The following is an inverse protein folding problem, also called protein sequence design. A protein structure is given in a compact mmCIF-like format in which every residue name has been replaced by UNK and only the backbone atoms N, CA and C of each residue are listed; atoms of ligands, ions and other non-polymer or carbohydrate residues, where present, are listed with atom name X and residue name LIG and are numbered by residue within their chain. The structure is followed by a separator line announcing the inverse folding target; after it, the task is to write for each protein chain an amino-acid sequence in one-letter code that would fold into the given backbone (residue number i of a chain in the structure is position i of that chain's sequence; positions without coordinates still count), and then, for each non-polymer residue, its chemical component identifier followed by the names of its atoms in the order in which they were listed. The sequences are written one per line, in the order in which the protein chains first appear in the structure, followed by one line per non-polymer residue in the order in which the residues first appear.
data_IF_196786385278
#
_entry.id   IF_196786385278
#
_cell.length_a   1.000
_cell.length_b   1.000
_cell.length_c   1.000
_cell.angle_alpha   90.00
_cell.angle_beta   90.00
_cell.angle_gamma   90.00
#
_symmetry.space_group_name_H-M   'P 1'
#
loop_
_entity.id
_entity.type
_entity.pdbx_description
1 polymer ?
#
# COMPACT_ATOMS: atom_id res chain seq x y z
N UNK A 1 45.10 -18.13 32.50
CA UNK A 1 45.22 -16.61 32.60
C UNK A 1 45.44 -16.41 31.46
N UNK A 2 45.12 -15.37 30.88
CA UNK A 2 45.51 -14.45 29.68
C UNK A 2 44.46 -13.07 29.54
N UNK A 3 44.82 -12.54 29.70
CA UNK A 3 44.04 -10.89 30.34
C UNK A 3 44.54 -10.77 28.28
N UNK A 4 43.12 -10.61 27.82
CA UNK A 4 43.27 -9.33 26.77
C UNK A 4 43.03 -7.79 27.21
N UNK A 5 43.03 -6.89 27.12
CA UNK A 5 42.78 -5.85 27.38
C UNK A 5 43.17 -5.13 26.19
N UNK A 6 41.85 -4.82 25.32
CA UNK A 6 41.85 -4.09 24.22
C UNK A 6 41.39 -2.58 24.96
N UNK A 7 41.28 -1.35 24.10
CA UNK A 7 40.80 -0.51 24.67
C UNK A 7 38.78 -0.66 23.95
N UNK A 8 37.76 -0.66 24.95
CA UNK A 8 36.73 -0.68 24.90
C UNK A 8 36.06 0.29 23.83
N UNK A 9 35.92 0.32 22.38
CA UNK A 9 34.92 1.23 21.78
C UNK A 9 33.68 1.34 22.37
N UNK A 10 33.89 2.67 22.75
CA UNK A 10 32.34 3.27 23.44
C UNK A 10 31.10 2.52 22.59
N UNK A 11 30.10 1.78 22.65
CA UNK A 11 28.73 1.47 22.30
C UNK A 11 28.26 2.54 21.31
N UNK A 12 28.18 3.10 20.51
CA UNK A 12 27.19 4.11 19.16
C UNK A 12 25.68 3.84 20.15
N UNK A 13 25.99 5.39 21.03
CA UNK A 13 24.74 6.01 20.93
C UNK A 13 23.71 6.20 20.38
N UNK A 14 22.72 5.37 20.75
CA UNK A 14 21.35 5.40 19.75
C UNK A 14 20.89 6.44 19.90
N UNK A 15 21.54 7.98 19.30
CA UNK A 15 20.74 9.08 18.90
C UNK A 15 19.69 9.24 18.08
N UNK A 16 19.50 8.69 17.44
CA UNK A 16 18.25 8.48 15.95
C UNK A 16 17.29 7.08 16.30
N UNK A 17 16.14 7.44 16.06
CA UNK A 17 14.95 6.27 16.07
C UNK A 17 15.98 5.24 14.86
N UNK A 18 15.86 3.85 15.41
CA UNK A 18 16.53 2.85 14.66
C UNK A 18 15.99 2.52 13.06
N UNK A 19 16.74 3.23 12.27
CA UNK A 19 16.68 2.93 10.92
C UNK A 19 15.88 1.81 10.59
N UNK A 20 16.35 0.71 11.12
CA UNK A 20 16.20 -0.65 11.04
C UNK A 20 14.35 -1.04 11.70
N UNK A 21 14.40 -0.15 13.07
CA UNK A 21 12.87 -0.14 13.19
C UNK A 21 11.85 0.81 12.19
N UNK A 22 12.29 1.34 11.88
CA UNK A 22 11.62 2.37 10.93
C UNK A 22 11.21 1.70 9.52
N UNK A 23 12.48 0.66 8.70
CA UNK A 23 12.21 0.14 7.85
C UNK A 23 11.15 -1.24 7.76
N UNK A 24 11.63 -1.97 8.99
CA UNK A 24 10.99 -3.15 9.45
C UNK A 24 9.40 -2.48 9.74
N UNK A 25 9.27 -1.52 10.15
CA UNK A 25 7.72 -1.04 10.07
C UNK A 25 7.07 -0.83 8.63
N UNK A 26 7.60 -0.09 7.55
CA UNK A 26 7.43 -0.02 6.21
C UNK A 26 7.24 -0.82 5.76
N UNK A 27 7.97 -1.93 6.24
CA UNK A 27 7.89 -3.50 5.56
C UNK A 27 6.80 -4.19 5.92
N UNK A 28 6.15 -4.06 7.07
CA UNK A 28 5.09 -4.63 7.85
C UNK A 28 3.95 -4.11 7.20
N UNK A 29 3.94 -2.61 6.98
CA UNK A 29 2.37 -1.93 6.33
C UNK A 29 2.79 -2.37 4.93
N UNK A 30 4.02 -2.27 4.19
CA UNK A 30 3.74 -2.74 2.59
C UNK A 30 2.68 -4.00 2.38
N UNK A 31 3.49 -4.88 3.37
CA UNK A 31 2.63 -6.21 3.19
C UNK A 31 1.46 -6.57 4.01
N UNK A 32 1.07 -5.67 4.73
CA UNK A 32 -0.48 -5.48 5.25
C UNK A 32 -1.30 -4.94 4.25
N UNK A 33 -0.85 -4.04 3.17
CA UNK A 33 -1.44 -3.85 1.92
C UNK A 33 -1.77 -4.05 1.28
N UNK A 34 -0.44 -4.99 0.65
CA UNK A 34 -0.41 -6.21 -0.43
C UNK A 34 -1.58 -7.44 -0.11
N UNK A 35 -1.95 -7.49 1.29
CA UNK A 35 -2.75 -8.62 1.47
C UNK A 35 -4.11 -7.79 1.18
N UNK A 36 -4.45 -7.06 1.19
CA UNK A 36 -5.83 -5.98 1.46
C UNK A 36 -6.17 -5.82 -0.06
N UNK A 37 -5.07 -5.43 -0.99
CA UNK A 37 -5.45 -5.21 -2.52
C UNK A 37 -5.35 -6.33 -3.05
N UNK A 38 -4.72 -7.77 -2.52
CA UNK A 38 -5.52 -8.89 -3.24
C UNK A 38 -6.38 -9.62 -2.85
N UNK A 39 -7.08 -9.08 -2.25
CA UNK A 39 -8.81 -9.30 -1.70
C UNK A 39 -9.73 -8.71 -2.95
N UNK A 40 -9.34 -7.70 -3.90
CA UNK A 40 -10.01 -6.96 -4.36
C UNK A 40 -9.64 -7.28 -6.36
N UNK A 41 -10.71 -7.16 -6.59
CA UNK A 41 -10.38 -7.36 -8.24
C UNK A 41 -10.00 -5.72 -8.66
N UNK A 42 -9.34 -6.22 -10.11
CA UNK A 42 -8.23 -4.44 -10.28
C UNK A 42 -9.44 -3.25 -10.08
N UNK A 43 -10.76 -3.56 -10.80
CA UNK A 43 -11.37 -2.18 -10.38
C UNK A 43 -11.92 -1.60 -9.31
N UNK A 44 -12.13 -2.93 -7.99
CA UNK A 44 -12.21 -2.71 -6.53
C UNK A 44 -11.07 -2.12 -6.12
N UNK A 45 -10.01 -2.38 -6.10
CA UNK A 45 -8.72 -1.62 -5.96
C UNK A 45 -8.86 -0.66 -6.45
N UNK A 46 -8.39 -0.12 -7.65
CA UNK A 46 -8.60 1.63 -8.07
C UNK A 46 -9.92 2.27 -7.32
N UNK A 47 -11.01 1.97 -7.34
CA UNK A 47 -12.24 2.58 -6.07
C UNK A 47 -11.54 2.59 -4.67
N UNK A 48 -11.51 1.79 -4.10
CA UNK A 48 -10.66 1.55 -2.68
C UNK A 48 -9.83 2.57 -2.92
N UNK A 49 -8.72 2.34 -3.06
CA UNK A 49 -7.30 3.34 -2.80
C UNK A 49 -7.74 4.60 -2.98
N UNK A 50 -8.49 5.10 -4.63
CA UNK A 50 -8.59 6.71 -4.61
C UNK A 50 -9.29 6.95 -3.54
N UNK A 51 -10.75 6.01 -2.77
CA UNK A 51 -11.53 6.74 -1.94
C UNK A 51 -10.81 6.83 -0.86
N UNK A 52 -9.85 5.43 -0.31
CA UNK A 52 -9.68 5.29 1.13
C UNK A 52 -8.93 5.84 1.69
N UNK A 53 -7.38 6.23 0.62
CA UNK A 53 -5.96 6.41 0.79
C UNK A 53 -5.97 8.30 -0.02
N UNK A 54 -6.86 8.42 -0.86
CA UNK A 54 -6.29 9.54 -1.79
C UNK A 54 -7.22 10.30 -1.24
N UNK A 55 -8.83 10.04 -0.27
CA UNK A 55 -10.08 10.53 -0.21
C UNK A 55 -10.73 11.25 -1.35
N UNK A 56 -10.89 11.29 -2.79
CA UNK A 56 -11.47 11.52 -3.94
C UNK A 56 -12.98 11.04 -3.46
N UNK A 57 -13.92 11.93 -4.25
CA UNK A 57 -15.21 12.09 -3.86
C UNK A 57 -15.42 11.16 -5.11
N UNK A 58 -16.27 10.40 -5.10
CA UNK A 58 -17.08 9.69 -5.97
C UNK A 58 -17.54 10.28 -7.39
N UNK A 59 -17.68 10.94 -8.02
CA UNK A 59 -17.88 11.84 -9.14
C UNK A 59 -15.96 11.87 -9.40
N UNK A 60 -15.43 12.42 -9.15
CA UNK A 60 -13.74 12.45 -9.39
C UNK A 60 -13.39 11.00 -9.76
N UNK A 61 -13.92 9.89 -9.03
CA UNK A 61 -13.24 8.68 -8.94
C UNK A 61 -13.67 7.82 -10.46
N UNK A 62 -15.82 7.87 -10.39
CA UNK A 62 -16.23 7.79 -11.34
C UNK A 62 -15.81 8.30 -13.08
N UNK A 63 -15.12 9.76 -12.73
CA UNK A 63 -14.90 9.80 -14.25
C UNK A 63 -13.16 8.81 -14.33
N UNK A 64 -12.42 9.40 -13.41
CA UNK A 64 -11.09 8.45 -13.50
C UNK A 64 -11.08 6.95 -13.87
N UNK A 65 -12.37 5.93 -13.25
CA UNK A 65 -12.11 4.88 -14.12
C UNK A 65 -13.50 4.58 -15.33
N UNK A 66 -13.97 5.38 -15.41
CA UNK A 66 -14.80 5.49 -16.55
C UNK A 66 -16.19 4.87 -16.64
N UNK A 67 -16.86 4.91 -14.94
CA UNK A 67 -17.97 4.44 -14.87
C UNK A 67 -18.82 5.66 -13.98
N UNK A 68 -20.16 5.23 -14.13
CA UNK A 68 -21.38 5.65 -13.19
C UNK A 68 -20.78 6.20 -11.57
N UNK A 69 -20.80 7.24 -11.53
CA UNK A 69 -21.01 7.45 -9.60
C UNK A 69 -21.65 6.70 -8.74
N UNK A 70 -23.02 6.19 -9.13
CA UNK A 70 -23.46 4.77 -8.67
C UNK A 70 -23.22 3.72 -8.42
N UNK A 71 -22.36 3.36 -9.97
CA UNK A 71 -21.49 1.77 -10.21
C UNK A 71 -20.10 2.27 -8.89
N UNK A 72 -19.78 3.73 -8.71
CA UNK A 72 -18.95 3.51 -8.01
C UNK A 72 -18.91 3.31 -6.58
N UNK A 73 -20.06 4.00 -6.19
CA UNK A 73 -20.47 3.97 -4.61
C UNK A 73 -20.66 2.34 -4.49
N UNK A 74 -21.17 1.77 -5.19
CA UNK A 74 -21.31 0.25 -5.08
C UNK A 74 -20.09 -0.63 -4.67
N UNK A 75 -18.81 -0.55 -6.29
CA UNK A 75 -17.83 -1.23 -5.87
C UNK A 75 -16.94 -0.87 -4.51
N UNK A 76 -17.04 0.35 -4.20
CA UNK A 76 -16.59 1.11 -3.05
C UNK A 76 -16.71 0.00 -1.50
N UNK A 77 -18.54 0.13 -2.04
CA UNK A 77 -19.32 -0.90 -0.75
C UNK A 77 -17.98 -2.26 -0.57
N UNK A 78 -18.70 -2.61 -1.74
CA UNK A 78 -18.04 -4.20 -1.98
C UNK A 78 -16.28 -4.18 -1.72
N UNK A 79 -15.91 -3.13 -1.79
CA UNK A 79 -14.36 -3.78 -1.84
C UNK A 79 -14.39 -3.59 0.09
N UNK A 80 -14.72 -2.48 0.85
CA UNK A 80 -14.91 -2.52 2.13
C UNK A 80 -15.44 -3.64 3.04
N UNK A 81 -16.18 -4.10 2.03
CA UNK A 81 -17.25 -5.43 2.74
C UNK A 81 -15.77 -6.86 2.33
N UNK A 82 -15.06 -6.66 0.88
CA UNK A 82 -13.97 -7.88 1.04
C UNK A 82 -12.57 -8.18 1.76
N UNK A 83 -12.47 -6.33 2.11
CA UNK A 83 -11.01 -6.50 2.95
C UNK A 83 -11.70 -6.37 4.34
N UNK A 84 -12.78 -6.06 4.71
CA UNK A 84 -13.24 -6.49 6.40
C UNK A 84 -13.23 -8.01 6.26
N UNK A 85 -14.17 -8.89 5.21
CA UNK A 85 -13.73 -10.32 5.49
C UNK A 85 -12.65 -10.98 5.19
N UNK A 86 -11.41 -10.54 5.28
CA UNK A 86 -10.25 -11.05 4.82
C UNK A 86 -10.47 -12.57 4.11
N UNK A 87 -11.06 -12.05 3.32
CA UNK A 87 -11.67 -13.29 1.74
C UNK A 87 -10.85 -12.84 0.44
N UNK A 88 -9.89 -13.67 0.37
CA UNK A 88 -8.77 -13.76 -1.33
C UNK A 88 -10.11 -14.08 -2.06
N UNK A 89 -10.11 -13.36 -3.06
CA UNK A 89 -11.22 -13.18 -4.09
C UNK A 89 -10.10 -14.09 -5.51
N UNK A 90 -8.99 -13.29 -5.21
CA UNK A 90 -8.12 -13.96 -6.37
C UNK A 90 -6.44 -14.02 -5.84
N UNK A 91 -5.73 -14.98 -6.24
CA UNK A 91 -4.48 -14.70 -5.87
C UNK A 91 -3.30 -13.97 -6.90
N UNK A 92 -3.01 -12.83 -6.30
CA UNK A 92 -2.29 -11.94 -7.35
C UNK A 92 -0.60 -12.03 -7.26
N UNK A 93 -0.23 -12.26 -8.68
CA UNK A 93 1.29 -12.60 -8.23
C UNK A 93 2.31 -11.61 -7.32
N UNK A 94 3.26 -11.86 -6.56
CA UNK A 94 4.34 -10.70 -5.94
C UNK A 94 4.78 -9.94 -6.53
N UNK A 95 4.87 -9.65 -7.83
CA UNK A 95 5.79 -9.06 -8.68
C UNK A 95 4.62 -8.02 -8.87
N UNK A 96 3.38 -7.99 -9.05
CA UNK A 96 2.49 -7.04 -10.03
C UNK A 96 1.77 -6.60 -8.28
N UNK A 97 2.03 -6.67 -7.29
CA UNK A 97 1.75 -5.87 -5.81
C UNK A 97 3.02 -5.28 -5.61
N UNK A 98 4.41 -6.02 -5.68
CA UNK A 98 5.40 -4.76 -5.64
C UNK A 98 5.54 -3.50 -6.97
N UNK A 99 5.17 -4.09 -7.94
CA UNK A 99 4.96 -2.84 -8.62
C UNK A 99 3.77 -1.73 -8.06
N UNK A 100 2.45 -1.98 -7.68
CA UNK A 100 1.48 -1.55 -6.84
C UNK A 100 1.93 -0.75 -5.57
N UNK A 101 2.30 -1.44 -5.06
CA UNK A 101 3.76 -0.75 -3.80
C UNK A 101 4.46 0.33 -4.33
N UNK A 102 5.13 0.59 -5.09
CA UNK A 102 5.84 1.18 -6.03
C UNK A 102 5.71 2.26 -6.54
N UNK A 103 4.41 2.21 -7.34
CA UNK A 103 3.36 3.11 -7.81
C UNK A 103 2.59 3.83 -6.89
N UNK A 104 2.32 3.27 -5.78
CA UNK A 104 1.89 3.71 -5.06
C UNK A 104 2.48 4.82 -4.23
N UNK A 105 3.41 4.43 -3.46
CA UNK A 105 4.48 5.38 -2.88
C UNK A 105 4.90 6.52 -4.31
N UNK A 106 5.29 6.21 -4.90
CA UNK A 106 5.50 7.31 -5.85
C UNK A 106 4.45 8.74 -6.12
N UNK A 107 2.84 8.00 -6.22
CA UNK A 107 1.63 8.75 -6.39
C UNK A 107 1.55 9.50 -4.73
N UNK A 108 1.93 8.89 -3.73
CA UNK A 108 1.68 9.69 -2.62
C UNK A 108 2.96 10.88 -2.33
N UNK A 109 4.26 10.61 -2.96
CA UNK A 109 5.04 11.43 -3.14
C UNK A 109 4.97 12.70 -4.44
N UNK A 110 4.39 12.50 -5.60
CA UNK A 110 4.05 13.35 -6.57
C UNK A 110 2.79 13.35 -7.22
N UNK A 111 2.05 12.99 -6.41
CA UNK A 111 0.32 13.07 -7.19
C UNK A 111 0.05 12.40 -8.04
N UNK A 112 0.97 11.76 -8.88
CA UNK A 112 0.78 10.95 -10.22
C UNK A 112 -0.04 9.89 -9.84
N UNK A 113 -1.59 10.24 -10.03
CA UNK A 113 -2.70 9.69 -10.04
C UNK A 113 -3.18 8.32 -11.35
N UNK A 114 -2.63 8.98 -12.03
CA UNK A 114 -2.78 8.25 -13.83
C UNK A 114 -1.53 6.96 -13.72
N UNK A 115 -0.65 7.03 -13.44
CA UNK A 115 0.54 6.14 -13.59
C UNK A 115 0.13 4.85 -12.15
N UNK A 116 -0.75 5.27 -11.19
CA UNK A 116 -1.31 4.32 -10.68
C UNK A 116 -2.28 4.07 -10.59
N UNK A 117 -3.06 4.46 -11.18
CA UNK A 117 -4.58 3.87 -11.93
C UNK A 117 -3.96 3.15 -12.60
N UNK A 118 -3.46 3.02 -14.06
CA UNK A 118 -2.65 1.86 -14.94
C UNK A 118 -2.44 0.59 -14.40
N UNK A 119 -2.05 0.81 -13.32
CA UNK A 119 -1.15 -0.29 -12.27
C UNK A 119 -1.97 -0.88 -11.09
N UNK A 120 -2.88 -0.66 -10.56
CA UNK A 120 -4.15 -0.86 -10.18
C UNK A 120 -5.52 -1.18 -10.85
N UNK A 121 -5.46 -0.59 -11.92
CA UNK A 121 -6.74 -1.62 -13.05
C UNK A 121 -6.43 -2.07 -14.49
N UNK A 122 -5.41 -2.34 -14.67
CA UNK A 122 -4.76 -2.68 -16.18
C UNK A 122 -5.91 -3.70 -17.11
#
# INVERSE_FOLDING_TARGET
RESYVGPWLPEPLLTAPDVAEDVELAESVSMAMLLVLETLSPTERAVFVLREVFDLDYDEIADAVGKSQAAVRQIAHRARSHVAARRPRDTVPPDQTRHALQAFKQAVETGDLQRLLDILAP
#
